data_IF_212743747825
#
_entry.id   IF_212743747825
#
_cell.length_a   1.000
_cell.length_b   1.000
_cell.length_c   1.000
_cell.angle_alpha   90.00
_cell.angle_beta   90.00
_cell.angle_gamma   90.00
#
_symmetry.space_group_name_H-M   'P 1'
#
loop_
_entity.id
_entity.type
_entity.pdbx_description
1 polymer ?
#
# COMPACT_ATOMS: atom_id res chain seq x y z
N UNK A 1 -4.39 -7.11 14.36
CA UNK A 1 -3.77 -6.45 13.10
C UNK A 1 -2.02 -6.64 13.46
N UNK A 2 -1.40 -7.20 12.21
CA UNK A 2 -0.16 -7.17 11.68
C UNK A 2 0.68 -5.66 12.18
N UNK A 3 1.75 -6.27 13.30
CA UNK A 3 2.73 -4.86 13.06
C UNK A 3 4.54 -5.42 12.66
N UNK A 4 4.49 -4.51 11.94
CA UNK A 4 6.17 -5.08 11.32
C UNK A 4 7.00 -3.55 11.31
N UNK A 5 7.98 -3.92 12.62
CA UNK A 5 9.20 -2.86 12.80
C UNK A 5 10.63 -3.46 11.83
N UNK A 6 10.67 -3.94 11.12
CA UNK A 6 11.75 -5.02 10.71
C UNK A 6 11.44 -4.26 9.17
N UNK A 7 13.09 -3.43 8.51
CA UNK A 7 13.35 -3.48 7.10
C UNK A 7 13.39 -5.07 6.39
N UNK A 8 13.83 -6.07 7.42
CA UNK A 8 14.12 -7.26 6.66
C UNK A 8 13.05 -8.23 6.40
N UNK A 9 11.56 -8.00 7.11
CA UNK A 9 10.15 -8.38 6.79
C UNK A 9 10.39 -8.82 5.17
N UNK A 10 10.02 -9.67 4.29
CA UNK A 10 9.67 -10.07 3.26
C UNK A 10 8.69 -9.55 2.89
N UNK A 11 7.68 -9.61 3.55
CA UNK A 11 6.24 -8.11 2.92
C UNK A 11 6.93 -6.72 3.11
N UNK A 12 8.38 -6.50 3.83
CA UNK A 12 8.47 -5.05 3.31
C UNK A 12 9.10 -4.99 2.22
N UNK A 13 9.99 -5.82 2.10
CA UNK A 13 10.97 -5.90 0.81
C UNK A 13 10.48 -6.55 -0.33
N UNK A 14 9.29 -7.14 -0.58
CA UNK A 14 8.18 -7.17 -1.80
C UNK A 14 7.92 -6.13 -2.08
N UNK A 15 7.35 -5.37 -1.37
CA UNK A 15 6.30 -4.38 -1.02
C UNK A 15 7.27 -3.09 -1.63
N UNK A 16 8.68 -2.87 -1.18
CA UNK A 16 9.53 -1.75 -1.29
C UNK A 16 10.16 -1.93 -3.51
N UNK A 17 9.96 -3.38 -3.59
CA UNK A 17 10.46 -3.48 -4.90
C UNK A 17 9.52 -2.74 -6.09
N UNK A 18 7.90 -2.67 -5.80
CA UNK A 18 7.03 -1.87 -6.42
C UNK A 18 7.05 -0.75 -6.49
N UNK A 19 7.99 0.03 -6.01
CA UNK A 19 8.41 1.72 -6.20
C UNK A 19 9.48 1.72 -7.82
N UNK A 20 9.66 0.38 -8.08
CA UNK A 20 10.51 -0.02 -9.36
C UNK A 20 8.86 -0.38 -10.69
N UNK A 21 9.24 0.54 -11.39
CA UNK A 21 8.10 0.45 -12.63
C UNK A 21 8.30 -0.95 -13.67
N UNK A 22 9.58 -1.40 -13.53
CA UNK A 22 9.34 -3.02 -13.58
C UNK A 22 8.77 -4.48 -13.00
N UNK A 23 8.92 -3.86 -11.95
CA UNK A 23 8.07 -4.71 -10.80
C UNK A 23 6.97 -4.42 -10.57
N UNK A 24 6.37 -3.30 -10.90
CA UNK A 24 5.06 -3.37 -10.60
C UNK A 24 3.86 -3.84 -11.87
N UNK A 25 5.11 -3.92 -12.95
CA UNK A 25 4.25 -4.56 -14.08
C UNK A 25 4.58 -6.27 -14.42
N UNK A 26 5.26 -6.86 -13.74
CA UNK A 26 5.79 -7.92 -13.19
C UNK A 26 4.68 -8.34 -12.84
N UNK A 27 4.77 -7.74 -11.30
CA UNK A 27 3.62 -8.26 -10.33
C UNK A 27 2.18 -7.90 -10.52
N UNK A 28 1.99 -7.12 -11.14
CA UNK A 28 0.39 -6.58 -11.62
C UNK A 28 0.03 -5.88 -10.39
N UNK A 29 1.21 -5.19 -9.41
CA UNK A 29 0.39 -4.36 -8.17
C UNK A 29 1.20 -2.76 -8.31
N UNK A 30 0.70 -1.66 -7.50
CA UNK A 30 1.42 -0.31 -7.47
C UNK A 30 1.01 -0.16 -5.85
N UNK A 31 1.84 0.96 -5.94
CA UNK A 31 1.65 1.43 -4.57
C UNK A 31 0.96 3.03 -4.65
N UNK A 32 -0.16 3.04 -3.76
CA UNK A 32 -0.72 4.15 -3.81
C UNK A 32 -0.47 4.60 -2.05
N UNK A 33 0.00 6.03 -2.40
CA UNK A 33 1.21 6.98 -0.65
C UNK A 33 -0.07 8.11 -0.55
N UNK A 34 -0.48 7.59 0.79
CA UNK A 34 -1.42 8.82 0.89
C UNK A 34 -3.06 8.45 0.97
N UNK A 35 -3.59 8.70 2.10
CA UNK A 35 -5.52 8.81 2.31
C UNK A 35 -5.94 8.95 1.03
N UNK A 36 -6.12 10.04 0.47
CA UNK A 36 -6.59 10.67 -0.24
C UNK A 36 -7.02 9.79 -1.79
N UNK A 37 -5.79 9.29 -2.15
CA UNK A 37 -5.56 8.13 -3.05
C UNK A 37 -5.95 7.13 -2.70
N UNK A 38 -6.23 6.84 -1.53
CA UNK A 38 -6.81 5.33 -1.20
C UNK A 38 -8.25 5.72 -1.31
N UNK A 39 -8.40 6.57 -0.93
CA UNK A 39 -10.37 6.55 -0.99
C UNK A 39 -10.90 6.47 -2.18
N UNK A 40 -9.81 7.43 -3.04
CA UNK A 40 -10.46 7.67 -4.74
C UNK A 40 -10.01 6.37 -5.40
N UNK A 41 -9.38 5.27 -5.23
CA UNK A 41 -8.64 4.41 -5.77
C UNK A 41 -10.25 3.08 -4.87
N UNK A 42 -10.29 3.22 -3.47
CA UNK A 42 -11.69 2.37 -3.10
C UNK A 42 -12.80 2.79 -3.94
N UNK A 43 -13.30 4.33 -4.43
CA UNK A 43 -14.34 4.59 -5.06
C UNK A 43 -14.23 3.95 -6.07
N UNK A 44 -13.20 3.83 -7.21
CA UNK A 44 -12.95 3.04 -8.67
C UNK A 44 -12.66 1.83 -8.50
N UNK A 45 -13.39 1.10 -7.60
CA UNK A 45 -13.26 -0.73 -7.29
C UNK A 45 -11.91 -1.01 -7.44
N UNK A 46 -10.80 -0.29 -7.09
CA UNK A 46 -9.10 -1.14 -7.11
C UNK A 46 -9.52 -1.83 -6.06
N UNK A 47 -8.92 -3.00 -6.00
CA UNK A 47 -8.61 -4.09 -4.88
C UNK A 47 -7.25 -3.51 -4.24
N UNK A 48 -7.78 -3.39 -2.58
CA UNK A 48 -6.83 -2.98 -1.91
C UNK A 48 -5.90 -4.41 -1.35
N UNK A 49 -4.98 -4.82 -1.34
CA UNK A 49 -4.60 -6.06 -1.15
C UNK A 49 -4.10 -5.83 0.44
N UNK A 50 -2.91 -4.87 0.63
CA UNK A 50 -2.63 -4.42 2.29
C UNK A 50 -2.65 -2.93 2.17
N UNK A 51 -2.46 -2.29 3.26
CA UNK A 51 -2.49 -1.12 3.78
C UNK A 51 -1.54 -0.74 4.80
N UNK A 52 -0.37 -0.29 4.59
CA UNK A 52 0.59 -0.16 5.47
C UNK A 52 0.38 1.38 6.07
N UNK A 53 -0.12 1.04 7.86
CA UNK A 53 -0.37 2.50 8.35
C UNK A 53 0.87 2.78 9.26
N UNK A 54 1.24 3.75 9.54
CA UNK A 54 2.41 4.09 10.37
C UNK A 54 2.15 4.02 11.75
N UNK A 55 2.84 3.68 12.98
CA UNK A 55 2.63 3.54 13.90
C UNK A 55 2.07 5.12 14.60
N UNK A 56 1.05 5.07 15.31
CA UNK A 56 0.57 6.27 15.94
C UNK A 56 -0.44 7.09 15.00
N UNK A 57 -0.41 6.24 13.86
CA UNK A 57 -1.48 7.17 12.76
C UNK A 57 -2.83 6.69 13.33
N UNK A 58 -4.09 7.64 12.83
CA UNK A 58 -5.47 7.75 13.30
C UNK A 58 -5.92 6.25 12.49
N UNK A 59 -6.39 5.39 12.85
CA UNK A 59 -6.55 4.09 12.27
C UNK A 59 -8.14 4.26 11.19
N UNK A 60 -9.21 5.35 12.39
CA UNK A 60 -10.48 5.55 11.96
C UNK A 60 -10.80 6.24 10.63
N UNK A 61 -9.66 7.40 10.14
CA UNK A 61 -9.54 8.02 8.58
C UNK A 61 -9.81 6.86 7.53
N UNK A 62 -9.15 5.50 7.88
CA UNK A 62 -9.38 4.63 6.79
C UNK A 62 -10.89 4.24 6.28
N UNK A 63 -10.87 3.90 4.69
CA UNK A 63 -12.02 3.30 4.13
C UNK A 63 -12.76 2.35 5.35
N UNK A 64 -14.05 2.60 5.72
CA UNK A 64 -14.35 1.22 6.23
C UNK A 64 -14.51 -0.07 5.34
N UNK A 65 -14.69 -0.34 3.89
CA UNK A 65 -14.50 -1.42 2.78
C UNK A 65 -12.84 -2.01 3.62
N UNK A 66 -11.72 -1.34 4.06
CA UNK A 66 -11.09 -1.82 3.70
C UNK A 66 -11.07 -3.41 5.23
N UNK A 67 -10.63 -4.24 4.91
CA UNK A 67 -10.36 -5.17 6.17
C UNK A 67 -9.56 -5.30 7.07
N UNK A 68 -9.67 -5.56 8.09
CA UNK A 68 -8.76 -5.00 9.09
C UNK A 68 -7.59 -6.03 8.79
N UNK A 69 -7.99 -7.51 8.34
CA UNK A 69 -6.66 -8.86 8.00
C UNK A 69 -5.77 -8.03 7.34
N UNK A 70 -6.55 -6.90 6.17
CA UNK A 70 -5.33 -6.34 5.25
C UNK A 70 -4.68 -5.24 5.98
N UNK A 71 -4.69 -4.60 7.09
CA UNK A 71 -3.95 -3.43 7.41
C UNK A 71 -2.79 -4.16 8.38
N UNK A 72 -1.58 -3.48 8.13
CA UNK A 72 -0.07 -3.51 8.52
C UNK A 72 -0.26 -2.52 9.55
N UNK A 73 0.33 -2.74 10.84
CA UNK A 73 1.28 -1.19 11.50
C UNK A 73 2.03 -1.58 11.48
N UNK A 74 2.81 -0.47 10.83
CA UNK A 74 4.31 -0.69 10.10
C UNK A 74 5.45 1.23 10.94
N UNK A 75 6.83 0.67 11.58
CA UNK A 75 7.34 1.45 11.77
C UNK A 75 7.85 2.37 11.16
N UNK A 76 8.12 3.49 11.44
CA UNK A 76 8.39 5.00 10.53
C UNK A 76 9.77 4.13 9.10
N UNK A 77 10.88 3.55 9.89
CA UNK A 77 11.68 2.98 8.81
C UNK A 77 11.25 2.56 8.24
N UNK A 78 9.82 0.95 8.05
CA UNK A 78 9.33 0.44 6.88
C UNK A 78 8.77 1.60 6.34
N UNK A 79 7.90 2.70 6.73
CA UNK A 79 6.95 3.39 5.66
C UNK A 79 8.56 4.07 4.99
N UNK A 80 9.52 4.61 5.39
CA UNK A 80 10.33 5.15 4.27
C UNK A 80 10.96 4.40 3.41
N UNK A 81 10.43 3.00 3.90
CA UNK A 81 11.80 2.23 2.62
C UNK A 81 10.48 1.91 1.45
N UNK A 82 9.37 1.66 1.98
CA UNK A 82 8.08 1.50 0.67
C UNK A 82 7.61 2.34 0.12
N UNK A 83 8.28 3.89 0.67
CA UNK A 83 6.99 4.91 0.16
C UNK A 83 7.98 5.79 -1.24
N UNK A 84 7.16 5.30 -2.38
CA UNK A 84 7.33 6.37 -3.09
C UNK A 84 8.13 7.86 -3.58
N UNK A 85 7.52 8.39 -2.28
CA UNK A 85 7.85 9.71 -2.13
C UNK A 85 8.95 10.05 -1.23
N UNK A 86 9.14 11.53 -1.11
CA UNK A 86 10.63 11.71 -0.73
C UNK A 86 10.41 11.98 0.94
N UNK A 87 8.82 12.19 1.00
CA UNK A 87 8.51 12.87 2.33
C UNK A 87 6.90 11.19 2.87
N UNK A 88 6.94 10.57 3.46
CA UNK A 88 6.48 9.25 3.60
C UNK A 88 5.31 9.75 4.15
N UNK A 89 4.25 9.26 3.68
CA UNK A 89 2.75 9.32 4.48
C UNK A 89 2.52 8.61 5.59
N UNK A 90 1.23 9.09 6.35
CA UNK A 90 1.25 7.77 7.24
C UNK A 90 0.14 6.48 7.03
N UNK A 91 0.09 6.54 5.50
CA UNK A 91 -0.78 5.50 5.18
C UNK A 91 -0.47 5.22 3.26
N UNK A 92 -0.31 3.71 2.89
CA UNK A 92 0.28 3.31 1.67
C UNK A 92 -0.53 1.53 1.59
N UNK A 93 -1.05 2.17 0.41
CA UNK A 93 -1.44 0.98 0.31
C UNK A 93 -0.64 -0.08 -0.88
N UNK A 94 -0.75 -1.12 -0.84
CA UNK A 94 -0.68 -2.06 -2.05
C UNK A 94 -1.77 -2.04 -2.61
N UNK A 95 -1.73 -2.21 -3.97
CA UNK A 95 -3.13 -2.37 -5.17
C UNK A 95 -3.02 -3.19 -5.78
N UNK A 96 -4.34 -3.70 -6.55
CA UNK A 96 -3.57 -4.81 -8.21
C UNK A 96 -4.36 -4.21 -8.93
N UNK A 97 -3.41 -4.05 -10.27
CA UNK A 97 -3.58 -2.78 -11.22
C UNK A 97 -5.22 -3.91 -12.09
N UNK A 98 -5.86 -3.09 -12.45
CA UNK A 98 -6.70 -2.97 -13.18
C UNK A 98 -6.62 -3.56 -14.69
N UNK A 99 -6.55 -4.85 -14.91
CA UNK A 99 -6.52 -5.56 -16.35
C UNK A 99 -7.66 -4.76 -17.49
N UNK A 100 -6.77 -4.04 -18.31
CA UNK A 100 -8.21 -3.56 -19.50
C UNK A 100 -8.36 -4.55 -20.37
N UNK A 101 -9.32 -4.83 -20.40
CA UNK A 101 -9.69 -5.58 -21.87
C UNK A 101 -8.92 -5.81 -23.18
N UNK A 102 -8.36 -6.49 -23.71
CA UNK A 102 -7.40 -6.29 -24.96
C UNK A 102 -8.95 -5.51 -26.02
N UNK A 103 -7.93 -4.53 -26.85
CA UNK A 103 -9.06 -3.85 -28.20
C UNK A 103 -9.36 -4.95 -28.86
N UNK A 104 -10.72 -5.06 -29.20
CA UNK A 104 -11.26 -6.31 -30.46
C UNK A 104 -10.86 -5.67 -32.04
#
# INVERSE_FOLDING_TARGET
MEKITSCKNLKVIETAKLIHAKKRAEKGLFLADGIKLIYELVKSDYEILTCFVKEGADLSVLPGSIDKSRIIIAGENVMNKISPLTNSQQFIAVCRIKEQAPPD
#
